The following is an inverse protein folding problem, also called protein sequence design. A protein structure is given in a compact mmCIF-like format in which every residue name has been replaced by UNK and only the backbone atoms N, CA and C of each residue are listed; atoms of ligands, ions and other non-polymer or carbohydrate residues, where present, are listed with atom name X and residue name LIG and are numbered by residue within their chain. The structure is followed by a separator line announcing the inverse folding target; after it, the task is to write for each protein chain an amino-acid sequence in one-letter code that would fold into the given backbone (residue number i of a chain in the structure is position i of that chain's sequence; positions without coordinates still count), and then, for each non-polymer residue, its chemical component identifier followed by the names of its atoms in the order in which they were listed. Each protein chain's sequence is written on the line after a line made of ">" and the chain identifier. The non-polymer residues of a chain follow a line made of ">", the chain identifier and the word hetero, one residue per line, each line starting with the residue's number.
data_IF_812569297316
#
_entry.id   IF_812569297316
#
_cell.length_a   1.000
_cell.length_b   1.000
_cell.length_c   1.000
_cell.angle_alpha   90.00
_cell.angle_beta   90.00
_cell.angle_gamma   90.00
#
_symmetry.space_group_name_H-M   'P 1'
#
loop_
_entity.id
_entity.type
_entity.pdbx_description
1 polymer ?
#
# COMPACT_ATOMS: atom_id res chain seq x y z
N UNK A 1 7.94 11.52 5.52
CA UNK A 1 6.62 11.44 6.50
C UNK A 1 5.45 12.35 6.01
N UNK A 2 5.56 13.71 5.67
CA UNK A 2 4.54 14.26 5.23
C UNK A 2 3.26 13.52 4.40
N UNK A 3 3.07 12.67 4.00
CA UNK A 3 1.73 12.09 3.10
C UNK A 3 1.34 10.62 4.09
N UNK A 4 2.05 10.45 4.99
CA UNK A 4 1.59 9.94 6.23
C UNK A 4 0.87 9.94 7.18
N UNK A 5 0.88 11.17 7.65
CA UNK A 5 0.10 12.06 8.62
C UNK A 5 -1.09 12.55 7.91
N UNK A 6 -1.21 12.86 6.81
CA UNK A 6 -2.79 13.48 5.69
C UNK A 6 -3.02 11.62 5.65
N UNK A 7 -2.65 10.61 5.05
CA UNK A 7 -3.49 9.57 5.24
C UNK A 7 -4.01 8.94 6.38
N UNK A 8 -3.55 8.91 7.55
CA UNK A 8 -4.20 8.60 8.65
C UNK A 8 -5.25 9.07 8.76
N UNK A 9 -5.08 11.20 8.69
CA UNK A 9 -6.36 11.78 8.93
C UNK A 9 -7.22 12.08 7.92
N UNK A 10 -7.08 11.47 6.55
CA UNK A 10 -8.03 11.22 5.93
C UNK A 10 -9.02 10.03 6.09
N UNK A 11 -7.98 8.95 6.64
CA UNK A 11 -8.69 7.72 6.77
C UNK A 11 -8.89 7.72 8.52
N UNK A 12 -9.37 8.17 8.75
CA UNK A 12 -10.08 8.86 10.41
C UNK A 12 -11.53 7.66 10.37
N UNK A 13 -12.40 7.60 9.49
CA UNK A 13 -13.36 6.96 9.07
C UNK A 13 -13.00 5.88 7.64
N UNK A 14 -14.20 5.08 7.50
CA UNK A 14 -14.40 4.57 6.14
C UNK A 14 -15.01 5.36 5.14
N UNK A 15 -14.36 6.05 4.28
CA UNK A 15 -14.91 7.02 3.36
C UNK A 15 -14.64 6.58 2.15
N UNK A 16 -15.04 7.01 1.04
CA UNK A 16 -14.80 6.99 -0.51
C UNK A 16 -13.39 7.48 -0.67
N UNK A 17 -13.13 8.43 0.09
CA UNK A 17 -12.16 9.44 0.09
C UNK A 17 -10.78 8.66 0.18
N UNK A 18 -10.82 8.01 1.70
CA UNK A 18 -9.63 7.21 2.41
C UNK A 18 -9.25 6.26 1.55
N UNK A 19 -10.57 5.39 0.80
CA UNK A 19 -10.10 3.69 -0.06
C UNK A 19 -9.18 4.31 -1.54
N UNK A 20 -9.80 6.29 -2.07
CA UNK A 20 -9.40 6.52 -3.14
C UNK A 20 -8.09 6.77 -2.91
N UNK A 21 -7.67 7.21 -1.45
CA UNK A 21 -6.08 7.54 -1.60
C UNK A 21 -5.39 6.33 -0.71
N UNK A 22 -5.86 5.63 -0.69
CA UNK A 22 -4.87 4.24 -0.02
C UNK A 22 -4.52 3.43 -1.44
N UNK A 23 -5.71 3.69 -2.56
CA UNK A 23 -5.59 2.97 -4.14
C UNK A 23 -4.31 3.76 -4.72
N UNK A 24 -4.42 5.10 -4.74
CA UNK A 24 -3.41 6.21 -5.46
C UNK A 24 -2.18 5.63 -4.37
N UNK A 25 -1.71 5.83 -3.47
CA UNK A 25 -0.56 5.31 -2.95
C UNK A 25 0.19 3.51 -3.04
N UNK A 26 -0.50 3.04 -3.26
CA UNK A 26 -0.40 1.62 -3.50
C UNK A 26 -0.16 1.61 -4.81
N UNK A 27 -0.92 2.28 -6.15
CA UNK A 27 -0.54 1.90 -7.32
C UNK A 27 0.99 3.14 -7.71
N UNK A 28 1.10 4.36 -6.11
CA UNK A 28 2.62 4.98 -6.79
C UNK A 28 3.75 4.02 -6.21
N UNK A 29 3.44 3.33 -4.89
CA UNK A 29 4.27 2.67 -4.77
C UNK A 29 4.90 1.41 -5.62
N UNK A 30 4.05 0.63 -6.72
CA UNK A 30 4.17 -0.04 -7.41
C UNK A 30 4.66 0.15 -8.94
N UNK A 31 4.51 1.69 -9.18
CA UNK A 31 5.35 2.37 -10.08
C UNK A 31 7.01 2.89 -9.87
N UNK A 32 7.76 2.68 -8.58
CA UNK A 32 8.35 3.13 -8.13
C UNK A 32 9.53 1.62 -8.72
N UNK A 33 11.14 2.02 -8.45
CA UNK A 33 12.00 1.34 -8.21
C UNK A 33 11.62 0.21 -7.29
N UNK A 34 11.86 -1.28 -7.59
CA UNK A 34 11.00 -2.47 -6.50
C UNK A 34 11.51 -2.00 -4.97
N UNK A 35 10.21 -2.09 -4.15
CA UNK A 35 10.45 -1.78 -3.00
C UNK A 35 11.68 -3.13 -2.18
N UNK A 36 12.67 -3.16 -2.20
CA UNK A 36 13.36 -3.96 -1.79
C UNK A 36 13.37 -3.89 -0.45
N UNK A 37 14.09 -4.75 0.18
CA UNK A 37 14.41 -4.74 1.74
C UNK A 37 15.28 -3.89 2.55
N UNK A 38 15.79 -3.41 1.71
CA UNK A 38 16.76 -1.76 1.72
C UNK A 38 16.19 -0.45 1.72
N UNK A 39 14.70 -0.41 0.78
CA UNK A 39 13.57 1.08 0.65
C UNK A 39 13.35 0.71 2.16
N UNK A 40 13.36 1.39 3.08
CA UNK A 40 12.86 1.82 4.54
C UNK A 40 11.29 2.62 3.91
N UNK A 41 11.47 3.55 2.96
CA UNK A 41 10.70 4.43 2.82
C UNK A 41 9.17 3.52 2.19
N UNK A 42 9.28 2.79 1.21
CA UNK A 42 8.72 2.12 0.28
C UNK A 42 7.64 0.85 1.48
N UNK A 43 8.55 0.25 2.08
CA UNK A 43 8.21 -0.71 3.78
C UNK A 43 7.40 0.15 4.32
N UNK A 44 7.91 1.70 5.14
CA UNK A 44 7.00 1.88 5.83
C UNK A 44 5.78 2.70 5.04
N UNK A 45 5.52 3.51 4.17
CA UNK A 45 4.32 3.38 3.71
C UNK A 45 3.07 2.10 3.68
N UNK A 46 3.87 1.18 2.56
CA UNK A 46 2.91 -0.34 3.07
C UNK A 46 2.66 -0.73 4.21
N UNK A 47 3.66 -0.48 5.07
CA UNK A 47 3.10 -0.85 7.17
C UNK A 47 1.96 0.21 7.36
N UNK A 48 1.72 1.70 7.30
CA UNK A 48 0.99 2.59 7.59
C UNK A 48 -0.37 2.26 7.01
N UNK A 49 0.02 1.72 5.62
CA UNK A 49 -1.43 1.44 4.96
C UNK A 49 -2.49 -0.09 5.55
N UNK A 50 -1.30 -0.94 6.08
CA UNK A 50 -2.00 -2.34 6.70
C UNK A 50 -2.65 -1.62 8.17
N UNK A 51 -1.95 -0.53 8.64
CA UNK A 51 -2.49 0.08 10.42
C UNK A 51 -3.46 0.15 9.90
N UNK A 52 -4.20 1.31 8.57
CA UNK A 52 -5.04 1.69 8.28
C UNK A 52 -6.28 0.65 8.46
N UNK A 53 -6.05 0.10 7.59
CA UNK A 53 -7.09 -1.03 7.41
C UNK A 53 -7.64 -1.75 9.10
N UNK A 54 -6.55 -2.23 9.77
CA UNK A 54 -6.59 -2.75 10.45
C UNK A 54 -7.53 -1.77 12.00
N UNK A 55 -7.00 -0.32 12.10
CA UNK A 55 -8.29 0.15 12.30
C UNK A 55 -8.72 0.53 11.89
N UNK A 56 -9.51 0.43 10.92
CA UNK A 56 -10.96 0.92 10.19
C UNK A 56 -11.70 -0.77 10.13
N UNK A 57 -10.92 -1.35 10.69
CA UNK A 57 -12.00 -3.05 10.63
C UNK A 57 -12.26 -3.73 9.27
N UNK A 58 -11.34 -2.93 8.09
CA UNK A 58 -12.06 -3.19 7.24
C UNK A 58 -10.93 -4.12 6.29
N UNK A 59 -11.58 -4.95 5.25
CA UNK A 59 -10.16 -5.23 4.17
C UNK A 59 -9.97 -4.65 3.19
N UNK A 60 -8.61 -4.85 2.33
CA UNK A 60 -8.82 -4.32 1.07
C UNK A 60 -9.60 -4.61 0.00
N UNK A 61 -10.09 -3.78 -0.68
CA UNK A 61 -10.59 -3.95 -2.10
C UNK A 61 -10.14 -4.98 -2.91
N UNK A 62 -10.68 -5.97 -3.74
CA UNK A 62 -10.12 -6.51 -4.71
C UNK A 62 -9.14 -5.95 -5.50
N UNK A 63 -9.30 -4.59 -6.11
CA UNK A 63 -7.87 -3.86 -6.82
C UNK A 63 -6.56 -3.30 -5.79
N UNK A 64 -6.84 -3.02 -4.69
CA UNK A 64 -6.25 -2.71 -3.79
C UNK A 64 -5.27 -4.24 -3.21
N UNK A 65 -5.95 -5.15 -2.96
CA UNK A 65 -5.61 -6.59 -2.47
C UNK A 65 -4.01 -7.13 -3.92
N UNK A 66 -4.84 -7.03 -4.85
CA UNK A 66 -3.89 -6.87 -6.06
C UNK A 66 -2.21 -5.71 -6.15
N UNK A 67 -2.57 -4.88 -5.82
CA UNK A 67 -1.41 -4.32 -5.94
C UNK A 67 -0.59 -4.35 -4.37
N UNK A 68 -1.10 -4.83 -3.57
CA UNK A 68 -0.53 -5.31 -2.41
C UNK A 68 0.31 -6.65 -2.73
N UNK A 69 -0.35 -7.73 -3.09
CA UNK A 69 0.33 -8.68 -3.58
C UNK A 69 1.64 -8.42 -4.54
N UNK A 70 1.36 -7.67 -5.99
CA UNK A 70 2.34 -6.81 -6.88
C UNK A 70 3.54 -6.58 -6.52
N UNK A 71 3.34 -5.66 -4.86
CA UNK A 71 4.47 -5.49 -3.95
C UNK A 71 5.29 -6.02 -3.66
N UNK A 72 4.84 -7.21 -2.56
CA UNK A 72 5.18 -7.88 -1.99
C UNK A 72 6.27 -9.14 -3.20
N UNK A 73 5.49 -9.19 -4.26
CA UNK A 73 6.49 -9.87 -5.56
C UNK A 73 7.57 -9.25 -5.89
N UNK A 74 7.32 -7.87 -5.95
CA UNK A 74 8.39 -7.38 -6.82
C UNK A 74 9.70 -6.95 -5.30
N UNK A 75 9.24 -7.12 -3.84
CA UNK A 75 10.07 -7.25 -2.67
C UNK A 75 10.56 -8.39 -2.58
N UNK A 76 10.30 -9.69 -2.86
CA UNK A 76 10.24 -10.98 -2.76
C UNK A 76 11.41 -11.27 -3.61
N UNK A 77 11.64 -10.70 -5.07
CA UNK A 77 12.39 -11.31 -5.75
C UNK A 77 12.41 -12.14 -6.88
N UNK A 78 10.34 -12.41 -6.90
CA UNK A 78 9.69 -13.54 -7.37
C UNK A 78 9.07 -12.63 -8.65
N UNK A 79 10.17 -12.33 -9.77
CA UNK A 79 9.07 -12.55 -11.07
C UNK A 79 8.50 -13.59 -11.21
N UNK A 80 7.45 -13.82 -11.36
CA UNK A 80 6.36 -14.88 -11.54
C UNK A 80 6.73 -14.59 -13.11
N UNK A 81 8.12 -15.79 -13.25
CA UNK A 81 8.14 -15.87 -14.61
C UNK A 81 7.13 -17.11 -15.51
N UNK A 82 6.02 -15.89 -15.69
CA UNK A 82 5.23 -16.87 -16.97
C UNK A 82 6.17 -16.87 -18.25
N UNK A 83 6.46 -18.14 -17.84
CA UNK A 83 6.71 -18.97 -18.77
C UNK A 83 5.35 -19.05 -20.30
#
# INVERSE_FOLDING_TARGET
>A
MHNLILLENICMQKTAQCMAHITFTLNKLTTQPAITKKDSVGNEQLYQIGKIYHKLGVKPEPKQQALIQSLYDQASGSTSSTQ
#
